data_IF_891091004332
#
_entry.id   IF_891091004332
#
_cell.length_a   1.000
_cell.length_b   1.000
_cell.length_c   1.000
_cell.angle_alpha   90.00
_cell.angle_beta   90.00
_cell.angle_gamma   90.00
#
_symmetry.space_group_name_H-M   'P 1'
#
loop_
_entity.id
_entity.type
_entity.pdbx_description
1 polymer ?
#
# COMPACT_ATOMS: atom_id res chain seq x y z
N UNK A 1 -14.90 12.19 -18.56
CA UNK A 1 -14.51 11.14 -18.34
C UNK A 1 -13.70 11.74 -16.92
N UNK A 2 -13.91 10.47 -16.04
CA UNK A 2 -13.17 10.90 -14.64
C UNK A 2 -12.00 11.15 -14.51
N UNK A 3 -11.21 12.00 -13.87
CA UNK A 3 -9.75 12.07 -13.65
C UNK A 3 -9.43 11.47 -12.52
N UNK A 4 -8.27 10.87 -12.55
CA UNK A 4 -7.34 10.54 -11.15
C UNK A 4 -6.21 10.92 -11.21
N UNK A 5 -5.97 11.20 -9.74
CA UNK A 5 -4.36 11.62 -9.29
C UNK A 5 -3.87 10.21 -8.93
N UNK A 6 -2.89 9.53 -9.30
CA UNK A 6 -1.97 8.47 -9.00
C UNK A 6 -1.01 9.10 -8.54
N UNK A 7 -0.97 8.33 -7.31
CA UNK A 7 0.57 8.52 -6.81
C UNK A 7 0.97 6.88 -6.28
N UNK A 8 2.35 6.90 -6.55
CA UNK A 8 3.07 5.62 -6.20
C UNK A 8 4.21 6.54 -5.42
N UNK A 9 4.90 5.50 -4.57
CA UNK A 9 6.09 5.27 -3.11
C UNK A 9 6.36 4.15 -3.79
N UNK A 10 7.70 3.93 -3.62
CA UNK A 10 8.63 3.00 -3.54
C UNK A 10 9.69 2.96 -2.37
N UNK A 11 9.51 2.09 -1.56
CA UNK A 11 10.50 2.58 0.03
C UNK A 11 11.97 2.37 -0.79
N UNK A 12 12.93 3.18 -0.20
CA UNK A 12 13.85 3.18 -0.35
C UNK A 12 15.33 2.36 0.15
N UNK A 13 14.98 1.16 -0.21
CA UNK A 13 15.47 -0.11 0.27
C UNK A 13 17.08 -0.11 -0.31
N UNK A 14 18.05 -0.19 0.23
CA UNK A 14 19.37 -0.16 -0.05
C UNK A 14 19.67 -1.36 -0.51
N UNK A 15 20.08 -1.53 -2.10
CA UNK A 15 20.66 -2.63 -2.52
C UNK A 15 19.57 -3.22 -3.19
N UNK A 16 18.17 -3.22 -3.15
CA UNK A 16 16.95 -3.29 -4.09
C UNK A 16 16.49 -2.62 -4.99
N UNK A 17 17.00 -2.66 -6.36
CA UNK A 17 16.66 -1.57 -6.96
C UNK A 17 15.16 -2.67 -8.16
N UNK A 18 13.87 -2.14 -8.26
CA UNK A 18 13.22 -2.72 -8.94
C UNK A 18 12.71 -2.20 -10.30
N UNK A 19 12.97 -2.85 -10.96
CA UNK A 19 11.99 -2.38 -12.39
C UNK A 19 11.16 -2.06 -12.73
N UNK A 20 10.80 -0.71 -12.61
CA UNK A 20 9.07 0.12 -12.82
C UNK A 20 9.33 0.17 -14.46
N UNK A 21 9.89 0.13 -15.11
CA UNK A 21 9.73 0.23 -16.61
C UNK A 21 8.13 -0.35 -17.11
N UNK A 22 7.83 -1.02 -16.28
CA UNK A 22 6.48 -1.66 -17.14
C UNK A 22 5.14 -1.42 -16.83
N UNK A 23 5.01 -0.27 -15.27
CA UNK A 23 5.27 0.42 -14.79
C UNK A 23 4.52 1.64 -15.32
N UNK A 24 5.87 2.48 -16.14
CA UNK A 24 6.17 3.81 -16.97
C UNK A 24 5.39 3.17 -17.83
N UNK A 25 5.86 2.35 -18.90
CA UNK A 25 5.43 1.72 -20.18
C UNK A 25 3.43 2.15 -20.16
N UNK A 26 3.29 1.87 -18.89
CA UNK A 26 1.17 1.53 -18.86
C UNK A 26 1.27 2.85 -18.85
N UNK A 27 1.35 3.54 -18.16
CA UNK A 27 1.03 5.10 -17.84
C UNK A 27 1.55 6.16 -18.77
N UNK A 28 2.51 5.68 -19.62
CA UNK A 28 2.53 6.28 -20.83
C UNK A 28 1.75 6.01 -22.51
N UNK A 29 1.03 4.33 -22.17
CA UNK A 29 0.53 4.11 -23.48
C UNK A 29 -1.07 4.73 -22.72
N UNK A 30 -1.03 5.02 -21.57
CA UNK A 30 -2.71 5.35 -21.19
C UNK A 30 -2.56 7.13 -21.41
N UNK A 31 -1.69 7.39 -21.79
CA UNK A 31 -1.18 9.08 -21.78
C UNK A 31 -1.75 10.02 -20.72
N UNK A 32 -1.04 9.42 -19.56
CA UNK A 32 -0.87 9.92 -18.46
C UNK A 32 0.30 11.25 -18.38
N UNK A 33 -0.45 11.78 -17.39
CA UNK A 33 0.37 13.07 -17.30
C UNK A 33 1.39 13.02 -15.89
N UNK A 34 2.60 12.98 -16.37
CA UNK A 34 3.30 13.23 -14.88
C UNK A 34 3.66 14.53 -14.22
N UNK A 35 3.33 15.08 -13.26
CA UNK A 35 3.25 16.12 -12.45
C UNK A 35 3.75 16.62 -11.32
N UNK A 36 4.06 15.39 -10.91
CA UNK A 36 5.88 15.76 -9.69
C UNK A 36 6.09 13.93 -9.79
N UNK A 37 7.04 13.68 -8.99
CA UNK A 37 7.90 12.64 -8.92
C UNK A 37 6.97 12.11 -8.36
N UNK A 38 7.01 10.08 -8.52
CA UNK A 38 5.28 9.50 -8.47
C UNK A 38 4.20 9.79 -8.14
N UNK A 39 3.87 11.39 -8.91
CA UNK A 39 2.55 11.68 -8.76
C UNK A 39 1.88 11.90 -10.52
N UNK A 40 1.19 10.94 -11.19
CA UNK A 40 0.29 11.28 -12.22
C UNK A 40 -1.27 11.87 -12.12
N UNK A 41 -1.55 12.62 -13.53
CA UNK A 41 -3.20 12.40 -13.97
C UNK A 41 -3.42 12.02 -14.96
N UNK A 42 -4.03 11.18 -14.28
CA UNK A 42 -4.81 9.78 -15.75
C UNK A 42 -6.41 10.26 -15.88
N UNK A 43 -6.96 9.96 -17.20
CA UNK A 43 -8.60 9.97 -17.27
C UNK A 43 -9.38 8.80 -17.66
N UNK A 44 -9.87 8.27 -17.05
CA UNK A 44 -10.03 7.19 -17.20
C UNK A 44 -11.89 6.79 -17.62
N UNK A 45 -12.31 5.53 -18.16
CA UNK A 45 -13.87 5.17 -17.83
C UNK A 45 -14.12 4.43 -16.93
N UNK A 46 -13.50 4.73 -15.80
CA UNK A 46 -13.53 3.66 -14.60
C UNK A 46 -13.41 4.35 -13.40
N UNK A 47 -13.76 3.06 -11.82
CA UNK A 47 -13.52 3.84 -11.14
C UNK A 47 -12.42 3.81 -10.03
N UNK A 48 -11.81 4.28 -9.06
CA UNK A 48 -10.99 4.69 -8.42
C UNK A 48 -10.28 3.02 -8.32
N UNK A 49 -11.60 2.44 -7.76
CA UNK A 49 -10.91 1.25 -7.22
C UNK A 49 -10.35 -0.03 -8.34
N UNK A 50 -10.82 0.26 -9.52
CA UNK A 50 -10.14 -0.56 -10.85
C UNK A 50 -8.97 0.39 -11.41
N UNK A 51 -8.95 1.40 -11.28
CA UNK A 51 -7.94 2.38 -11.70
C UNK A 51 -6.75 1.76 -10.63
N UNK A 52 -7.06 1.99 -9.58
CA UNK A 52 -6.07 0.69 -8.18
C UNK A 52 -5.39 -0.35 -8.91
N UNK A 53 -6.20 -1.09 -8.85
CA UNK A 53 -6.55 -2.64 -9.32
C UNK A 53 -5.66 -2.79 -10.29
N UNK A 54 -5.74 -1.80 -11.43
CA UNK A 54 -5.11 -2.07 -12.52
C UNK A 54 -3.39 -2.10 -12.37
N UNK A 55 -3.05 -0.50 -12.21
CA UNK A 55 -1.88 0.05 -11.73
C UNK A 55 -1.06 -0.76 -10.65
N UNK A 56 -1.80 -1.38 -9.97
CA UNK A 56 -0.84 -2.49 -8.52
C UNK A 56 -0.44 -3.32 -8.92
N UNK A 57 -0.80 -4.47 -10.15
CA UNK A 57 -0.43 -5.06 -10.66
C UNK A 57 1.31 -5.14 -11.19
N UNK A 58 1.65 -3.85 -11.66
CA UNK A 58 3.17 -3.25 -12.14
C UNK A 58 3.67 -2.84 -10.64
N UNK A 59 3.92 -3.26 -9.54
CA UNK A 59 4.39 -2.62 -8.27
C UNK A 59 4.84 -3.81 -7.43
N UNK A 60 5.65 -3.88 -6.83
CA UNK A 60 6.28 -4.71 -5.84
C UNK A 60 5.30 -4.23 -4.86
N UNK A 61 4.95 -5.73 -3.91
CA UNK A 61 4.11 -5.87 -2.63
C UNK A 61 4.51 -4.79 -1.90
N UNK A 62 5.84 -4.24 -1.54
CA UNK A 62 6.38 -3.52 -0.65
C UNK A 62 5.97 -1.97 -0.75
N UNK A 63 5.57 -1.65 -1.91
CA UNK A 63 5.17 -0.46 -2.54
C UNK A 63 4.17 0.02 -2.20
N UNK A 64 4.11 1.20 -2.24
CA UNK A 64 2.95 2.34 -1.91
C UNK A 64 1.85 2.65 -3.19
N UNK A 65 0.56 2.72 -3.32
CA UNK A 65 -0.28 3.34 -4.29
C UNK A 65 -1.99 3.88 -3.99
N UNK A 66 -1.75 4.91 -4.18
CA UNK A 66 -2.84 5.79 -3.85
C UNK A 66 -3.27 6.33 -5.48
N UNK A 67 -4.63 6.10 -5.39
CA UNK A 67 -5.43 6.58 -6.52
C UNK A 67 -6.85 7.28 -6.10
N UNK A 68 -6.79 8.57 -6.50
CA UNK A 68 -8.00 9.36 -5.92
C UNK A 68 -8.52 9.91 -6.83
N UNK A 69 -9.56 10.17 -7.36
CA UNK A 69 -10.85 10.77 -7.98
C UNK A 69 -10.77 12.14 -8.06
N UNK A 70 -10.60 12.56 -9.03
CA UNK A 70 -10.29 14.47 -8.98
C UNK A 70 -12.20 14.55 -9.50
N UNK A 71 -12.60 14.79 -7.97
CA UNK A 71 -13.79 15.48 -7.96
C UNK A 71 -14.60 17.21 -8.34
N UNK A 72 -15.42 17.80 -8.42
CA UNK A 72 -15.91 19.18 -8.97
C UNK A 72 -14.82 20.66 -8.45
N UNK A 73 -14.36 20.32 -7.17
CA UNK A 73 -13.13 21.23 -6.44
C UNK A 73 -12.10 21.18 -6.71
N UNK A 74 -11.29 21.58 -7.67
CA UNK A 74 -9.78 21.23 -7.43
C UNK A 74 -9.17 23.35 -7.54
N UNK A 75 -7.82 23.14 -7.64
CA UNK A 75 -7.13 24.50 -7.46
C UNK A 75 -5.84 24.06 -7.86
N UNK A 76 -5.98 25.11 -8.63
CA UNK A 76 -3.89 24.87 -9.34
C UNK A 76 -3.73 26.58 -9.76
N UNK A 77 -1.93 26.66 -9.64
CA UNK A 77 -1.52 27.95 -9.23
C UNK A 77 -0.91 28.27 -10.94
N UNK A 78 -1.20 27.22 -11.60
CA UNK A 78 -0.67 27.40 -13.16
C UNK A 78 0.34 27.41 -13.46
N UNK A 79 1.30 27.23 -12.65
CA UNK A 79 2.82 27.48 -12.51
C UNK A 79 3.57 26.31 -13.70
N UNK A 80 3.33 25.40 -13.76
CA UNK A 80 3.33 24.41 -14.83
C UNK A 80 2.42 24.18 -15.66
N UNK A 81 3.30 24.64 -17.25
CA UNK A 81 1.98 24.76 -18.26
C UNK A 81 1.58 23.53 -19.10
N UNK A 82 2.35 22.43 -18.60
CA UNK A 82 1.59 20.92 -19.17
C UNK A 82 0.27 20.63 -18.44
N UNK A 83 0.58 20.86 -17.17
CA UNK A 83 -0.85 20.50 -16.23
C UNK A 83 -2.11 21.38 -16.46
N UNK A 84 -1.90 22.98 -17.29
CA UNK A 84 -3.37 23.10 -17.61
C UNK A 84 -4.16 22.73 -18.63
N UNK A 85 -2.91 22.90 -20.04
CA UNK A 85 -3.06 22.30 -21.42
C UNK A 85 -3.82 20.69 -21.31
N UNK A 86 -3.08 20.42 -20.48
CA UNK A 86 -4.10 18.59 -20.01
C UNK A 86 -5.23 18.36 -19.67
N UNK A 87 -5.62 19.37 -18.71
CA UNK A 87 -7.09 19.68 -17.91
C UNK A 87 -7.72 20.11 -18.82
N UNK A 88 -7.52 21.06 -19.93
CA UNK A 88 -8.11 21.34 -20.97
C UNK A 88 -8.53 20.29 -21.69
N UNK A 89 -7.88 19.32 -22.35
CA UNK A 89 -7.94 18.30 -23.35
C UNK A 89 -8.60 16.88 -22.33
N UNK A 90 -8.59 17.44 -21.33
CA UNK A 90 -9.07 16.23 -19.82
C UNK A 90 -10.02 17.08 -19.13
N UNK A 91 -11.37 17.61 -19.21
CA UNK A 91 -11.82 18.54 -17.99
C UNK A 91 -12.43 17.14 -17.14
N UNK A 92 -12.35 17.65 -16.05
CA UNK A 92 -13.11 16.37 -14.88
C UNK A 92 -14.48 16.42 -14.93
N UNK A 93 -14.84 15.03 -14.79
CA UNK A 93 -16.16 14.73 -14.86
C UNK A 93 -17.32 15.55 -13.97
N UNK A 94 -18.10 16.75 -14.18
CA UNK A 94 -18.86 16.95 -13.77
C UNK A 94 -19.90 15.88 -12.49
N UNK A 95 -19.68 15.61 -11.33
CA UNK A 95 -20.83 14.63 -10.51
C UNK A 95 -22.31 14.94 -10.87
N UNK A 96 -22.66 13.97 -11.92
CA UNK A 96 -24.20 13.99 -11.98
C UNK A 96 -24.50 13.43 -10.52
N UNK A 97 -25.63 13.60 -9.66
CA UNK A 97 -26.04 13.71 -8.23
C UNK A 97 -26.35 12.01 -8.03
N UNK A 98 -25.94 10.81 -9.10
CA UNK A 98 -26.19 9.28 -8.95
C UNK A 98 -24.83 8.72 -8.18
N UNK A 99 -25.76 8.34 -7.03
CA UNK A 99 -24.41 8.06 -6.26
C UNK A 99 -24.97 6.29 -6.91
N UNK A 100 -23.86 5.69 -6.74
CA UNK A 100 -23.81 4.30 -6.93
C UNK A 100 -22.06 3.84 -6.77
N UNK A 101 -21.33 4.16 -5.26
CA UNK A 101 -20.21 3.35 -5.60
C UNK A 101 -20.58 2.18 -4.58
N UNK A 102 -20.11 0.86 -5.51
CA UNK A 102 -20.26 -0.74 -4.30
C UNK A 102 -19.46 -0.09 -3.53
N UNK A 103 -19.52 0.03 -2.17
CA UNK A 103 -18.36 0.11 -0.85
C UNK A 103 -16.93 -1.50 -1.31
N UNK A 104 -16.02 -0.59 -1.14
CA UNK A 104 -15.16 -2.00 -1.20
C UNK A 104 -14.59 -2.62 -0.15
N UNK A 105 -15.04 -4.03 -0.06
CA UNK A 105 -14.63 -4.84 0.69
C UNK A 105 -13.58 -5.04 1.21
N UNK A 106 -12.89 -4.96 2.52
CA UNK A 106 -11.42 -4.82 2.91
C UNK A 106 -10.46 -6.15 2.47
N UNK A 107 -9.97 -6.30 2.02
CA UNK A 107 -8.93 -7.37 1.83
C UNK A 107 -8.93 -7.96 3.35
N UNK A 108 -9.01 -9.25 3.06
CA UNK A 108 -8.78 -10.12 4.04
C UNK A 108 -7.29 -10.32 5.05
N UNK A 109 -7.25 -10.05 6.13
CA UNK A 109 -6.17 -10.34 7.17
C UNK A 109 -5.39 -11.27 6.69
N UNK A 110 -4.07 -11.94 6.14
CA UNK A 110 -3.83 -13.16 5.83
C UNK A 110 -3.02 -13.34 7.53
N UNK A 111 -4.19 -14.30 8.24
CA UNK A 111 -3.34 -14.56 9.68
C UNK A 111 -2.51 -15.35 9.54
N UNK A 112 -1.53 -14.91 10.47
CA UNK A 112 -0.09 -15.52 10.59
C UNK A 112 -0.39 -16.98 11.39
N UNK A 113 0.26 -17.89 11.10
CA UNK A 113 -0.27 -19.48 11.10
C UNK A 113 1.27 -20.26 11.56
N UNK A 114 1.94 -19.78 13.03
CA UNK A 114 3.24 -20.29 13.47
C UNK A 114 2.48 -20.95 14.64
N UNK A 115 2.24 -22.26 14.95
CA UNK A 115 2.04 -23.59 15.53
C UNK A 115 2.15 -23.02 17.54
N UNK A 116 0.56 -23.59 17.44
CA UNK A 116 0.39 -23.35 19.15
C UNK A 116 0.74 -25.06 20.12
N UNK A 117 1.84 -25.15 20.59
CA UNK A 117 1.69 -26.28 21.43
C UNK A 117 1.05 -26.63 22.20
N UNK A 118 0.37 -27.40 23.52
CA UNK A 118 -0.74 -27.42 24.21
C UNK A 118 0.52 -27.52 25.10
N UNK A 119 0.02 -26.50 26.38
CA UNK A 119 0.28 -26.74 27.73
C UNK A 119 -0.32 -27.79 28.44
N UNK A 120 0.78 -27.95 29.44
CA UNK A 120 0.23 -29.20 30.39
C UNK A 120 -0.35 -28.86 31.81
N UNK A 121 -1.44 -29.17 32.30
CA UNK A 121 -2.12 -28.67 33.42
C UNK A 121 -0.98 -28.70 34.69
N UNK A 122 -0.99 -28.00 36.16
CA UNK A 122 -0.26 -28.24 36.82
C UNK A 122 -0.92 -29.34 37.99
N UNK A 123 -0.22 -29.74 38.56
CA UNK A 123 -0.46 -30.54 40.00
C UNK A 123 0.39 -29.93 41.32
N UNK A 124 -0.16 -29.58 42.73
CA UNK A 124 0.35 -28.47 43.67
C UNK A 124 0.66 -29.79 44.48
N UNK A 125 1.70 -30.14 45.66
CA UNK A 125 1.78 -30.34 46.82
C UNK A 125 2.97 -30.40 47.43
N UNK A 126 3.53 -29.87 48.19
CA UNK A 126 4.74 -29.78 48.97
C UNK A 126 4.43 -31.30 50.40
N UNK A 127 5.58 -31.24 51.02
CA UNK A 127 6.65 -30.68 51.58
C UNK A 127 8.04 -31.77 52.16
N UNK A 128 9.26 -30.87 52.37
CA UNK A 128 9.87 -30.94 52.93
C UNK A 128 10.87 -32.05 53.63
N UNK A 129 12.39 -32.61 53.76
CA UNK A 129 13.23 -32.69 55.27
C UNK A 129 14.40 -32.41 54.43
N UNK A 130 15.02 -31.80 55.46
CA UNK A 130 16.51 -31.81 56.13
C UNK A 130 18.21 -31.67 54.94
N UNK A 131 18.58 -30.63 55.63
CA UNK A 131 20.06 -30.26 54.89
C UNK A 131 20.95 -30.88 55.81
N UNK A 132 22.00 -31.22 56.33
CA UNK A 132 23.21 -30.27 55.72
C UNK A 132 24.29 -31.00 55.36
N UNK A 133 25.65 -30.89 54.78
CA UNK A 133 26.81 -30.26 54.80
C UNK A 133 27.97 -30.75 53.87
N UNK A 134 28.74 -30.13 53.31
CA UNK A 134 30.64 -29.93 53.16
C UNK A 134 31.05 -31.71 52.46
N UNK A 135 31.74 -30.67 51.51
CA UNK A 135 33.18 -30.37 51.87
C UNK A 135 33.86 -30.37 49.98
N UNK A 136 35.01 -29.43 50.20
CA UNK A 136 36.10 -29.16 49.65
C UNK A 136 36.60 -30.24 48.82
N UNK A 137 37.53 -29.82 47.43
CA UNK A 137 38.93 -30.16 46.84
C UNK A 137 38.77 -30.37 45.87
N UNK A 138 39.54 -29.27 44.50
CA UNK A 138 40.72 -29.05 44.07
C UNK A 138 41.70 -30.39 43.45
N UNK A 139 42.39 -29.22 42.42
CA UNK A 139 43.04 -30.00 41.61
C UNK A 139 42.62 -30.88 40.53
N UNK A 140 43.38 -31.37 39.30
CA UNK A 140 44.11 -30.73 38.74
C UNK A 140 43.82 -30.48 37.16
#
# INVERSE_FOLDING_TARGET
>A
MPIFVITFDAPNVPGKQHDYTPFANELAGQKCLQIQSGTFLGSFKNTATQVHNHFRKFLHNADSLLVNEMVQHYAYSGKAKNIAKWLELNPPAKLSSTQDAPAAEPAATMADAEASKPAAKPAAKKPAKAAPAKAKAKAH
#
